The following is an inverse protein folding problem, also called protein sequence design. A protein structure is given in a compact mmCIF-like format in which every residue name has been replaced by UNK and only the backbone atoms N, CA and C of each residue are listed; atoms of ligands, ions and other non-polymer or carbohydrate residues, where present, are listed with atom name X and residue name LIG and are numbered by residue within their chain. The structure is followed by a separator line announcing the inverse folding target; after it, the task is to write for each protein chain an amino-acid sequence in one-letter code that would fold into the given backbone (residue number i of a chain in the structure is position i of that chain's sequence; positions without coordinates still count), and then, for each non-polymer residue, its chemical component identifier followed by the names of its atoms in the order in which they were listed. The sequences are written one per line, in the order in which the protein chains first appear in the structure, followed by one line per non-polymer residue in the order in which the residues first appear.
data_IF_855086751149
#
_entry.id   IF_855086751149
#
_cell.length_a   1.000
_cell.length_b   1.000
_cell.length_c   1.000
_cell.angle_alpha   90.00
_cell.angle_beta   90.00
_cell.angle_gamma   90.00
#
_symmetry.space_group_name_H-M   'P 1'
#
loop_
_entity.id
_entity.type
_entity.pdbx_description
1 polymer ?
#
# COMPACT_ATOMS: atom_id res chain seq x y z
N UNK A 1 30.02 -53.99 2.82
CA UNK A 1 30.42 -52.98 2.56
C UNK A 1 29.28 -52.33 1.31
N UNK A 2 28.15 -53.12 1.57
CA UNK A 2 27.19 -52.60 0.64
C UNK A 2 25.63 -51.62 1.40
N UNK A 3 25.53 -52.90 2.55
CA UNK A 3 24.08 -51.92 3.32
C UNK A 3 24.46 -50.37 4.31
N UNK A 4 25.74 -49.99 3.82
CA UNK A 4 26.21 -49.17 4.70
C UNK A 4 26.00 -47.67 3.47
N UNK A 5 26.40 -48.34 2.46
CA UNK A 5 25.83 -47.32 1.40
C UNK A 5 24.49 -46.93 1.07
N UNK A 6 23.73 -48.04 1.35
CA UNK A 6 22.29 -47.94 0.83
C UNK A 6 21.69 -46.76 1.89
N UNK A 7 21.86 -47.53 3.51
CA UNK A 7 21.90 -46.98 4.61
C UNK A 7 22.01 -44.79 4.72
N UNK A 8 22.90 -44.63 3.81
CA UNK A 8 23.62 -43.29 4.21
C UNK A 8 23.14 -42.77 2.65
N UNK A 9 22.99 -43.02 1.67
CA UNK A 9 21.82 -42.85 1.11
C UNK A 9 20.45 -42.50 1.55
N UNK A 10 19.86 -43.69 1.48
CA UNK A 10 18.13 -43.31 2.25
C UNK A 10 18.39 -42.13 3.06
N UNK A 11 19.07 -42.41 3.90
CA UNK A 11 19.22 -40.70 5.35
C UNK A 11 19.11 -39.63 4.62
N UNK A 12 20.36 -39.60 3.86
CA UNK A 12 20.61 -38.28 3.06
C UNK A 12 18.94 -37.57 2.36
N UNK A 13 18.90 -38.87 1.34
CA UNK A 13 17.68 -38.82 0.83
C UNK A 13 16.19 -38.08 1.30
N UNK A 14 15.98 -38.45 2.44
CA UNK A 14 15.00 -38.05 3.47
C UNK A 14 14.99 -36.74 4.06
N UNK A 15 16.32 -36.19 4.25
CA UNK A 15 16.52 -35.28 4.75
C UNK A 15 16.58 -34.32 3.71
N UNK A 16 16.70 -34.31 2.27
CA UNK A 16 16.62 -33.64 1.68
C UNK A 16 15.67 -33.19 1.12
N UNK A 17 13.96 -34.46 1.01
CA UNK A 17 13.43 -34.37 1.00
C UNK A 17 12.27 -33.32 2.19
N UNK A 18 13.00 -33.84 3.13
CA UNK A 18 12.32 -32.51 4.34
C UNK A 18 12.76 -31.28 4.03
N UNK A 19 13.91 -30.77 3.86
CA UNK A 19 14.46 -29.93 3.60
C UNK A 19 13.44 -28.90 2.16
N UNK A 20 13.30 -30.06 1.00
CA UNK A 20 12.25 -29.12 0.59
C UNK A 20 11.31 -28.94 0.58
N UNK A 21 10.41 -29.83 1.27
CA UNK A 21 9.21 -29.47 2.14
C UNK A 21 9.06 -28.02 2.83
N UNK A 22 10.12 -27.96 3.32
CA UNK A 22 10.04 -27.08 4.26
C UNK A 22 10.60 -25.59 3.18
N UNK A 23 11.87 -25.77 2.41
CA UNK A 23 11.29 -24.70 1.53
C UNK A 23 10.12 -24.18 1.41
N UNK A 24 9.97 -25.25 0.30
CA UNK A 24 8.58 -24.55 -0.75
C UNK A 24 7.23 -24.35 0.79
N UNK A 25 7.42 -24.57 1.87
CA UNK A 25 6.49 -24.31 2.82
C UNK A 25 6.46 -22.84 3.23
N UNK A 26 7.86 -22.24 3.19
CA UNK A 26 8.29 -21.24 3.87
C UNK A 26 8.48 -19.97 2.55
N UNK A 27 8.51 -20.74 1.19
CA UNK A 27 8.29 -19.31 0.30
C UNK A 27 7.08 -19.31 0.26
N UNK A 28 5.83 -20.40 0.00
CA UNK A 28 4.45 -19.84 0.20
C UNK A 28 4.07 -18.84 1.04
N UNK A 29 4.20 -19.19 2.30
CA UNK A 29 4.04 -18.53 3.73
C UNK A 29 4.58 -16.80 3.44
N UNK A 30 5.82 -16.85 2.88
CA UNK A 30 6.02 -15.20 2.72
C UNK A 30 5.69 -14.23 1.88
N UNK A 31 4.84 -14.68 1.17
CA UNK A 31 4.35 -13.62 0.50
C UNK A 31 2.85 -13.22 0.96
N UNK A 32 2.23 -14.04 1.85
CA UNK A 32 0.83 -13.66 2.49
C UNK A 32 1.55 -12.47 3.68
N UNK A 33 2.74 -12.69 4.37
CA UNK A 33 2.98 -11.81 5.37
C UNK A 33 4.19 -10.76 5.08
N UNK A 34 4.72 -11.00 3.62
CA UNK A 34 5.07 -9.23 2.87
C UNK A 34 3.37 -8.66 3.10
N UNK A 35 2.68 -9.52 1.95
CA UNK A 35 1.45 -8.26 1.72
C UNK A 35 0.52 -7.95 3.02
N UNK A 36 0.29 -8.59 3.99
CA UNK A 36 -0.28 -8.19 5.47
C UNK A 36 0.88 -6.81 5.51
N UNK A 37 2.05 -6.80 5.89
CA UNK A 37 2.98 -6.06 6.29
C UNK A 37 2.54 -4.63 5.41
N UNK A 38 2.49 -4.86 4.07
CA UNK A 38 2.93 -3.90 3.31
C UNK A 38 1.29 -2.96 3.53
N UNK A 39 0.16 -3.78 3.37
CA UNK A 39 -1.04 -3.59 3.72
C UNK A 39 -1.04 -2.47 4.76
N UNK A 40 -0.58 -3.16 6.21
CA UNK A 40 -0.85 -2.31 7.44
C UNK A 40 0.18 -1.42 7.17
N UNK A 41 1.19 -1.12 6.73
CA UNK A 41 1.65 0.50 6.62
C UNK A 41 1.51 1.27 5.65
N UNK A 42 0.39 0.73 4.28
CA UNK A 42 -0.48 1.79 4.35
C UNK A 42 -1.45 2.07 4.65
N UNK A 43 -1.83 1.40 5.49
CA UNK A 43 -3.66 1.66 6.47
C UNK A 43 -2.89 2.43 7.52
N UNK A 44 -1.50 2.29 8.15
CA UNK A 44 -1.25 3.39 9.27
C UNK A 44 -1.06 4.97 8.69
N UNK A 45 -0.33 4.87 7.28
CA UNK A 45 0.25 5.94 6.86
C UNK A 45 -1.15 6.64 6.34
N UNK A 46 -2.21 5.92 5.60
CA UNK A 46 -3.50 6.36 5.41
C UNK A 46 -4.05 7.53 6.45
N UNK A 47 -4.12 6.51 8.01
CA UNK A 47 -4.97 6.70 9.09
C UNK A 47 -3.81 8.28 9.81
N UNK A 48 -2.55 7.91 9.52
CA UNK A 48 -1.88 9.50 10.04
C UNK A 48 -2.36 10.40 8.50
N UNK A 49 -2.39 10.32 7.98
CA UNK A 49 -2.62 11.33 6.44
C UNK A 49 -3.74 11.89 7.24
N UNK A 50 -4.86 11.22 7.04
CA UNK A 50 -6.19 11.23 7.94
C UNK A 50 -6.55 12.21 8.75
N UNK A 51 -5.60 11.66 9.76
CA UNK A 51 -5.78 12.63 11.26
C UNK A 51 -5.27 14.28 11.52
N UNK A 52 -4.06 13.99 10.25
CA UNK A 52 -3.03 15.36 9.81
C UNK A 52 -3.93 16.15 9.07
N UNK A 53 -4.87 15.73 8.43
CA UNK A 53 -5.25 16.97 7.47
C UNK A 53 -7.07 16.87 8.00
N UNK A 54 -7.19 16.07 9.18
CA UNK A 54 -8.80 15.99 9.48
C UNK A 54 -9.41 17.72 9.66
N UNK A 55 -8.91 18.16 10.65
CA UNK A 55 -9.22 19.75 10.18
C UNK A 55 -9.56 20.82 8.96
N UNK A 56 -8.19 20.49 8.25
CA UNK A 56 -7.89 21.29 6.93
C UNK A 56 -9.52 20.60 6.45
N UNK A 57 -9.47 19.20 6.73
CA UNK A 57 -10.51 18.90 5.48
C UNK A 57 -12.04 19.36 5.97
N UNK A 58 -12.42 19.36 6.89
CA UNK A 58 -13.27 20.08 7.49
C UNK A 58 -13.92 21.55 7.33
N UNK A 59 -12.27 22.09 7.35
CA UNK A 59 -12.84 23.72 7.17
C UNK A 59 -12.60 23.96 5.70
N UNK A 60 -12.69 23.13 4.68
CA UNK A 60 -11.82 23.42 3.50
C UNK A 60 -10.48 23.89 2.61
N UNK A 61 -9.63 24.04 3.97
CA UNK A 61 -8.44 24.70 3.95
C UNK A 61 -7.43 23.94 3.08
N UNK A 62 -7.81 24.15 1.80
CA UNK A 62 -6.58 23.05 0.73
C UNK A 62 -5.26 23.32 0.52
N UNK A 63 -4.77 24.91 0.54
CA UNK A 63 -3.59 25.03 1.17
C UNK A 63 -2.67 24.25 2.61
N UNK A 64 -3.58 24.18 3.55
CA UNK A 64 -3.09 23.27 4.63
C UNK A 64 -3.00 21.66 4.55
N UNK A 65 -3.83 21.31 3.79
CA UNK A 65 -3.94 20.07 2.97
C UNK A 65 -2.75 19.60 2.35
N UNK A 66 -2.13 20.55 1.27
CA UNK A 66 -1.05 20.64 0.51
C UNK A 66 0.54 20.42 1.44
N UNK A 67 0.86 21.16 2.18
CA UNK A 67 1.40 21.71 3.14
C UNK A 67 1.98 20.44 3.46
N UNK A 68 0.62 19.68 4.67
CA UNK A 68 0.87 18.75 5.52
C UNK A 68 1.03 17.47 4.66
N UNK A 69 0.34 17.31 3.81
CA UNK A 69 0.41 15.96 2.46
C UNK A 69 2.24 16.12 1.79
N UNK A 70 2.91 17.04 1.56
CA UNK A 70 3.77 17.28 1.01
C UNK A 70 4.73 17.01 2.21
N UNK A 71 4.62 18.00 3.63
CA UNK A 71 5.52 17.52 4.53
C UNK A 71 5.97 16.04 5.03
N UNK A 72 4.81 15.19 4.79
CA UNK A 72 4.57 13.93 5.23
C UNK A 72 5.75 12.80 3.76
N UNK A 73 5.58 13.53 2.56
CA UNK A 73 5.61 12.82 1.78
C UNK A 73 7.49 12.88 1.46
N UNK A 74 7.67 14.12 1.97
CA UNK A 74 8.92 14.21 1.85
C UNK A 74 10.07 13.45 3.70
N UNK A 75 9.51 13.37 4.27
CA UNK A 75 9.91 12.43 5.20
C UNK A 75 9.85 10.82 5.12
N UNK A 76 8.66 10.53 4.64
CA UNK A 76 8.34 9.12 4.49
C UNK A 76 9.04 8.53 2.70
N UNK A 77 10.07 8.12 2.86
CA UNK A 77 10.72 7.79 1.56
C UNK A 77 9.66 6.71 0.38
N UNK A 78 9.33 5.64 1.15
CA UNK A 78 8.75 4.63 0.32
C UNK A 78 7.23 5.00 0.04
N UNK A 79 6.67 6.01 0.17
CA UNK A 79 5.57 6.66 -0.23
C UNK A 79 6.13 7.10 -1.99
N UNK A 80 5.39 6.76 -2.65
CA UNK A 80 5.45 7.27 -4.45
C UNK A 80 4.85 8.51 -4.56
N UNK A 81 3.08 8.28 -4.43
CA UNK A 81 2.17 9.27 -4.61
C UNK A 81 1.25 9.19 -3.02
N UNK A 82 -0.02 10.37 -2.88
CA UNK A 82 -0.87 10.19 -2.11
C UNK A 82 -1.69 11.23 -3.21
N UNK A 83 -3.36 10.30 -2.90
CA UNK A 83 -4.44 11.28 -3.52
C UNK A 83 -5.37 11.85 -2.93
N UNK A 84 -5.56 12.48 -2.92
CA UNK A 84 -6.55 12.95 -1.91
C UNK A 84 -7.81 13.43 -2.42
N UNK A 85 -8.85 13.26 -2.40
CA UNK A 85 -10.67 13.35 -3.21
C UNK A 85 -11.47 13.59 -1.61
N UNK A 86 -12.24 14.97 -2.02
CA UNK A 86 -13.17 15.15 -1.47
C UNK A 86 -14.64 15.45 -2.02
N UNK A 87 -15.51 14.87 -1.82
CA UNK A 87 -16.59 14.40 -2.59
C UNK A 87 -16.33 14.29 -4.01
N UNK A 88 -16.80 14.92 -5.16
CA UNK A 88 -16.52 15.21 -6.00
C UNK A 88 -15.97 16.05 -6.83
N UNK A 89 -15.44 17.45 -5.83
CA UNK A 89 -15.09 18.41 -6.56
C UNK A 89 -14.13 18.71 -6.44
N UNK A 90 -13.10 17.98 -5.54
CA UNK A 90 -11.68 18.13 -5.22
C UNK A 90 -10.97 16.60 -5.45
N UNK A 91 -9.66 16.97 -6.25
CA UNK A 91 -8.66 15.58 -6.16
C UNK A 91 -7.23 16.41 -6.44
N UNK A 92 -6.80 16.09 -5.34
CA UNK A 92 -5.60 16.35 -5.47
C UNK A 92 -4.71 15.52 -5.31
N UNK A 93 -3.38 15.44 -5.97
CA UNK A 93 -2.28 14.52 -6.59
C UNK A 93 -0.90 14.84 -6.18
N UNK A 94 -0.73 14.64 -4.63
CA UNK A 94 0.88 15.29 -4.67
C UNK A 94 1.27 13.70 -5.02
N UNK A 95 2.82 13.95 -5.25
CA UNK A 95 4.14 13.45 -5.32
C UNK A 95 5.24 13.74 -4.86
N UNK A 96 6.55 13.13 -4.60
CA UNK A 96 7.27 13.71 -3.89
C UNK A 96 7.90 14.89 -3.57
N UNK A 97 7.69 15.66 -5.09
CA UNK A 97 8.22 17.17 -5.13
C UNK A 97 7.53 18.38 -5.58
N UNK A 98 5.91 17.45 -5.99
CA UNK A 98 5.10 18.66 -6.48
C UNK A 98 3.37 18.45 -6.30
N UNK A 99 2.87 19.20 -5.97
CA UNK A 99 1.36 18.35 -6.31
C UNK A 99 0.63 19.00 -7.26
N UNK A 100 -0.55 18.25 -7.93
CA UNK A 100 -1.84 19.23 -8.86
C UNK A 100 -3.01 18.91 -8.23
N UNK A 101 -3.94 19.57 -9.02
CA UNK A 101 -5.28 19.51 -8.93
C UNK A 101 -5.62 19.56 -9.78
N UNK A 102 -6.42 18.18 -10.06
CA UNK A 102 -7.27 17.54 -10.90
C UNK A 102 -8.62 18.15 -11.13
N UNK A 103 -9.24 17.92 -12.12
CA UNK A 103 -10.80 18.09 -12.69
C UNK A 103 -11.60 16.81 -13.07
N UNK A 104 -10.55 16.23 -13.30
CA UNK A 104 -11.56 14.86 -13.39
C UNK A 104 -10.72 13.53 -12.17
N UNK A 105 -11.49 12.65 -11.91
CA UNK A 105 -10.80 11.27 -11.13
C UNK A 105 -10.51 10.15 -12.20
N UNK A 106 -9.48 10.19 -12.16
CA UNK A 106 -9.10 8.85 -13.26
C UNK A 106 -10.01 7.39 -12.48
N UNK A 107 -10.76 6.73 -13.63
CA UNK A 107 -10.87 5.80 -12.62
C UNK A 107 -10.59 4.40 -12.35
N UNK A 108 -9.03 4.67 -12.74
CA UNK A 108 -7.89 3.45 -12.36
C UNK A 108 -7.24 3.43 -11.66
N UNK A 109 -7.54 4.27 -10.93
CA UNK A 109 -7.00 5.07 -9.62
C UNK A 109 -8.33 4.48 -8.05
N UNK A 110 -9.86 4.47 -9.16
CA UNK A 110 -10.65 3.30 -8.01
C UNK A 110 -10.38 2.13 -7.97
N UNK A 111 -10.26 1.77 -6.96
CA UNK A 111 -9.60 0.20 -6.21
C UNK A 111 -10.83 0.14 -5.66
N UNK A 112 -11.39 -1.45 -5.69
CA UNK A 112 -12.36 -1.85 -4.97
C UNK A 112 -14.15 -1.27 -5.08
N UNK A 113 -14.68 -1.56 -4.29
CA UNK A 113 -16.32 -0.68 -4.62
C UNK A 113 -16.05 0.54 -4.15
N UNK A 114 -15.12 1.04 -3.27
CA UNK A 114 -14.98 2.40 -2.65
C UNK A 114 -15.58 2.90 -1.54
N UNK A 115 -15.89 1.71 -0.63
CA UNK A 115 -16.39 1.69 0.31
C UNK A 115 -15.98 1.00 1.59
N UNK A 116 -14.83 0.68 1.15
CA UNK A 116 -13.89 -0.41 2.22
C UNK A 116 -12.65 -0.01 2.01
N UNK A 117 -11.86 -0.08 2.91
CA UNK A 117 -10.33 -0.02 2.67
C UNK A 117 -9.92 -1.00 1.83
N UNK A 118 -9.44 -0.69 1.10
CA UNK A 118 -8.99 -2.14 0.00
C UNK A 118 -7.54 -1.54 -0.60
N UNK A 119 -6.57 -2.37 -0.80
CA UNK A 119 -5.11 -2.69 -1.59
C UNK A 119 -4.67 -3.53 -2.71
N UNK A 120 -4.47 -3.21 -3.51
CA UNK A 120 -4.04 -4.00 -4.84
C UNK A 120 -2.73 -3.58 -5.12
N UNK A 121 -1.40 -4.42 -5.75
CA UNK A 121 -0.27 -4.10 -6.53
C UNK A 121 -1.01 -3.80 -7.94
N UNK A 122 -0.70 -2.62 -8.27
CA UNK A 122 -0.92 -2.18 -9.66
C UNK A 122 0.03 -1.46 -10.63
N UNK A 123 0.39 -1.26 -11.68
CA UNK A 123 0.82 -0.50 -12.21
C UNK A 123 0.56 1.12 -12.32
N UNK A 124 1.72 1.97 -11.89
CA UNK A 124 0.67 3.14 -11.90
C UNK A 124 1.34 3.99 -12.71
N UNK A 125 0.17 4.92 -13.23
CA UNK A 125 1.17 5.54 -14.53
C UNK A 125 1.56 7.45 -13.80
N UNK A 126 0.96 7.09 -12.74
CA UNK A 126 1.96 8.76 -12.07
C UNK A 126 3.34 8.61 -11.52
N UNK A 127 3.98 7.03 -11.55
CA UNK A 127 5.25 7.00 -11.42
C UNK A 127 5.66 5.61 -12.46
N UNK A 128 5.40 5.23 -13.08
CA UNK A 128 5.51 3.99 -13.89
C UNK A 128 6.37 3.25 -13.28
N UNK A 129 5.90 2.86 -12.11
CA UNK A 129 6.22 1.65 -11.71
C UNK A 129 5.05 0.70 -11.14
N UNK A 130 5.48 -0.45 -10.25
CA UNK A 130 4.53 -1.24 -9.61
C UNK A 130 4.45 -0.49 -8.09
N UNK A 131 3.18 -0.18 -7.86
CA UNK A 131 3.12 0.12 -6.71
C UNK A 131 1.95 -0.55 -5.84
N UNK A 132 2.26 -0.87 -4.74
CA UNK A 132 0.94 -0.75 -3.45
C UNK A 132 -0.09 0.15 -3.51
N UNK A 133 -1.14 0.09 -4.42
CA UNK A 133 -2.16 1.40 -4.08
C UNK A 133 -3.08 0.91 -2.54
N UNK A 134 -3.30 1.90 -2.20
CA UNK A 134 -4.41 1.56 -1.41
C UNK A 134 -5.47 2.48 -1.09
N UNK A 135 -6.60 2.43 -0.89
CA UNK A 135 -7.75 3.14 -0.88
C UNK A 135 -8.36 3.25 0.80
N UNK A 136 -8.04 4.25 1.10
CA UNK A 136 -8.67 4.44 2.31
C UNK A 136 -10.43 5.47 2.49
N UNK A 137 -10.71 5.22 3.13
CA UNK A 137 -12.08 6.27 3.16
C UNK A 137 -12.30 6.81 4.23
N UNK A 138 -11.94 8.01 3.78
CA UNK A 138 -12.29 9.68 5.19
C UNK A 138 -13.17 9.77 5.75
N UNK A 139 -14.03 9.05 6.65
CA UNK A 139 -14.86 9.42 7.83
C UNK A 139 -14.88 10.32 8.45
N UNK A 140 -16.02 11.28 8.99
CA UNK A 140 -15.93 12.47 9.93
C UNK A 140 -17.55 12.09 10.17
N UNK A 141 -17.40 11.48 11.70
CA UNK A 141 -18.84 11.34 12.37
C UNK A 141 -19.38 9.82 11.77
N UNK A 142 -18.67 9.25 11.45
CA UNK A 142 -19.37 8.01 10.05
C UNK A 142 -20.04 8.08 8.87
N UNK A 143 -19.85 9.90 8.52
CA UNK A 143 -20.25 10.14 7.22
C UNK A 143 -18.71 9.96 6.34
N UNK A 144 -18.92 9.68 5.31
CA UNK A 144 -18.07 9.58 4.14
C UNK A 144 -17.99 11.22 3.69
N UNK A 145 -16.76 11.74 4.12
CA UNK A 145 -16.43 13.00 3.46
C UNK A 145 -15.06 13.29 2.67
N UNK A 146 -14.50 11.66 1.89
CA UNK A 146 -13.33 11.68 0.96
C UNK A 146 -12.99 10.52 0.99
N UNK A 147 -12.02 10.51 -0.13
CA UNK A 147 -11.22 9.19 0.10
C UNK A 147 -9.45 9.82 0.07
N UNK A 148 -8.49 8.61 0.27
CA UNK A 148 -7.24 8.81 0.74
C UNK A 148 -6.69 7.69 -0.17
N UNK A 149 -5.79 7.86 -1.42
CA UNK A 149 -5.40 6.65 -2.26
C UNK A 149 -3.83 6.58 -2.09
N UNK A 150 -2.97 5.71 -1.49
CA UNK A 150 -1.81 5.98 -1.11
C UNK A 150 -1.00 4.57 -2.35
N UNK A 151 -0.05 5.44 -3.03
CA UNK A 151 1.06 4.28 -3.46
C UNK A 151 2.27 4.31 -2.91
N UNK A 152 2.37 3.58 -2.24
CA UNK A 152 3.42 2.30 -1.63
C UNK A 152 4.80 1.91 -2.98
N UNK A 153 6.18 2.52 -2.66
CA UNK A 153 6.77 1.85 -3.37
C UNK A 153 7.22 0.03 -2.80
N UNK A 154 7.45 -0.57 -3.85
CA UNK A 154 7.36 -2.02 -3.55
C UNK A 154 9.29 -2.84 -4.05
N UNK A 155 9.92 -1.05 -4.53
CA UNK A 155 10.98 -1.84 -4.68
C UNK A 155 11.94 -1.18 -3.05
#
# INVERSE_FOLDING_TARGET
MGIFKQTFYMIVAIIVIIIGIFVALTLMRQNEVIMKIVENQAKSLSVSVARVNQDAMVSNNFGTIVENTMALLQNISNISYIIITKGNDLILVHYKNRWEKLENFDPEWKIGDGTKDFGKIIYSDLVKSKVFHYSFQLRYWEMPIGSIYIGLSLD
#
